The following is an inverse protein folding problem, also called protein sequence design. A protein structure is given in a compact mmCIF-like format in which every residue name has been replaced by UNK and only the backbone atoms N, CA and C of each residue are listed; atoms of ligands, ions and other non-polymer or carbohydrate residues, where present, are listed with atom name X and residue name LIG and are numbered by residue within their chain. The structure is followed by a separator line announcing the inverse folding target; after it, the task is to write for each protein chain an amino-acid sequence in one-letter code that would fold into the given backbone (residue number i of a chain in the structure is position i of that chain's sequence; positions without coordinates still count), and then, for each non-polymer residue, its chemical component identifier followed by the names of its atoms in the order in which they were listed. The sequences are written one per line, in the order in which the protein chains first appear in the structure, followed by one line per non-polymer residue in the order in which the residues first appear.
data_IF_903849899745
#
_entry.id   IF_903849899745
#
_cell.length_a   1.000
_cell.length_b   1.000
_cell.length_c   1.000
_cell.angle_alpha   90.00
_cell.angle_beta   90.00
_cell.angle_gamma   90.00
#
_symmetry.space_group_name_H-M   'P 1'
#
loop_
_entity.id
_entity.type
_entity.pdbx_description
1 polymer ?
#
# COMPACT_ATOMS: atom_id res chain seq x y z
N UNK A 1 0.65 69.80 -21.93
CA UNK A 1 0.75 70.36 -23.73
C UNK A 1 0.43 69.60 -24.88
N UNK A 2 -0.87 70.08 -25.33
CA UNK A 2 -1.52 69.68 -26.87
C UNK A 2 -1.19 68.07 -26.93
N UNK A 3 -2.42 67.55 -26.63
CA UNK A 3 -3.55 67.66 -27.51
C UNK A 3 -3.14 67.03 -29.80
N UNK A 4 -4.18 66.30 -29.91
CA UNK A 4 -4.57 66.12 -31.16
C UNK A 4 -4.56 64.44 -31.93
N UNK A 5 -5.88 64.53 -32.73
CA UNK A 5 -6.27 62.90 -32.38
C UNK A 5 -6.95 62.67 -34.19
N UNK A 6 -7.05 61.75 -34.49
CA UNK A 6 -7.99 61.76 -36.06
C UNK A 6 -7.63 60.14 -36.57
N UNK A 7 -8.06 59.55 -37.14
CA UNK A 7 -9.74 59.48 -37.75
C UNK A 7 -9.51 58.38 -38.59
N UNK A 8 -10.73 57.41 -38.08
CA UNK A 8 -11.89 56.71 -39.05
C UNK A 8 -11.73 57.49 -40.75
N UNK A 9 -11.99 56.75 -41.36
CA UNK A 9 -13.47 56.61 -42.56
C UNK A 9 -14.39 55.61 -42.34
N UNK A 10 -16.28 56.06 -42.45
CA UNK A 10 -17.04 55.10 -42.72
C UNK A 10 -17.18 55.35 -44.44
N UNK A 11 -18.39 54.11 -44.51
CA UNK A 11 -19.56 53.98 -45.28
C UNK A 11 -19.23 53.42 -46.93
N UNK A 12 -19.90 52.67 -47.78
CA UNK A 12 -21.19 53.07 -47.78
C UNK A 12 -21.86 51.39 -48.44
N UNK A 13 -22.93 51.53 -48.03
CA UNK A 13 -24.24 50.78 -48.46
C UNK A 13 -24.18 50.94 -50.22
N UNK A 14 -24.66 49.25 -50.55
CA UNK A 14 -26.01 49.52 -51.76
C UNK A 14 -26.71 48.71 -51.28
N UNK A 15 -27.87 48.59 -51.71
CA UNK A 15 -29.41 47.72 -51.47
C UNK A 15 -29.74 47.73 -53.09
N UNK A 16 -29.80 46.31 -53.70
CA UNK A 16 -31.02 46.18 -54.10
C UNK A 16 -31.15 44.51 -54.94
N UNK A 17 -32.24 44.02 -54.14
CA UNK A 17 -33.66 44.35 -54.31
C UNK A 17 -34.48 43.34 -55.98
N UNK A 18 -35.20 42.40 -55.07
CA UNK A 18 -36.14 41.77 -56.11
C UNK A 18 -35.75 40.33 -56.94
N UNK A 19 -36.66 39.16 -56.78
CA UNK A 19 -37.41 38.61 -56.98
C UNK A 19 -37.15 37.89 -58.18
N UNK A 20 -37.52 36.26 -58.05
CA UNK A 20 -39.21 35.85 -58.97
C UNK A 20 -38.97 34.77 -58.21
N UNK A 21 -40.04 34.08 -57.78
CA UNK A 21 -40.75 33.04 -57.35
C UNK A 21 -40.51 31.51 -58.33
N UNK A 22 -40.15 30.33 -57.53
CA UNK A 22 -40.40 28.93 -58.50
C UNK A 22 -40.08 28.10 -57.12
N UNK A 23 -41.45 27.68 -57.06
CA UNK A 23 -41.97 27.03 -56.15
C UNK A 23 -41.34 25.19 -57.05
N UNK A 24 -40.31 24.58 -57.02
CA UNK A 24 -40.33 23.19 -56.77
C UNK A 24 -40.74 22.62 -55.18
N UNK A 25 -41.84 21.74 -55.27
CA UNK A 25 -42.15 21.03 -53.84
C UNK A 25 -41.08 19.70 -54.44
N UNK A 26 -39.94 19.70 -54.10
CA UNK A 26 -39.53 18.10 -53.95
C UNK A 26 -39.72 17.66 -52.48
N UNK A 27 -40.77 16.87 -51.90
CA UNK A 27 -40.79 16.01 -51.12
C UNK A 27 -39.77 15.00 -50.94
N UNK A 28 -38.95 15.86 -50.20
CA UNK A 28 -37.83 15.03 -49.47
C UNK A 28 -38.26 14.17 -48.12
N UNK A 29 -38.72 13.02 -48.16
CA UNK A 29 -39.10 12.18 -47.41
C UNK A 29 -37.46 12.01 -46.43
N UNK A 30 -38.00 13.20 -45.24
CA UNK A 30 -37.54 12.78 -44.29
C UNK A 30 -36.96 11.45 -43.73
N UNK A 31 -36.32 10.63 -44.25
CA UNK A 31 -35.96 9.38 -43.40
C UNK A 31 -35.44 9.80 -42.20
N UNK A 32 -36.09 9.83 -41.11
CA UNK A 32 -35.47 9.71 -39.85
C UNK A 32 -34.20 8.75 -40.08
N UNK A 33 -33.04 8.82 -40.01
CA UNK A 33 -32.31 8.23 -39.50
C UNK A 33 -32.26 8.18 -37.92
N UNK A 34 -33.51 6.66 -37.45
CA UNK A 34 -32.84 6.25 -35.95
C UNK A 34 -31.62 6.50 -36.25
N UNK A 35 -31.17 6.99 -35.18
CA UNK A 35 -30.27 7.22 -34.24
C UNK A 35 -30.26 5.67 -33.92
N UNK A 36 -29.18 5.00 -34.49
CA UNK A 36 -28.70 3.66 -34.13
C UNK A 36 -28.36 3.50 -32.80
N UNK A 37 -29.26 3.17 -31.66
CA UNK A 37 -29.30 3.00 -30.26
C UNK A 37 -28.09 1.48 -30.70
N UNK A 38 -26.72 2.41 -29.84
CA UNK A 38 -25.62 1.86 -29.54
C UNK A 38 -26.32 0.37 -29.06
N UNK A 39 -26.16 -0.68 -29.59
CA UNK A 39 -26.18 -1.80 -29.03
C UNK A 39 -24.86 -2.00 -27.58
N UNK A 40 -25.73 -1.61 -26.15
CA UNK A 40 -24.93 -1.27 -25.28
C UNK A 40 -23.88 -2.85 -25.34
N UNK A 41 -23.02 -3.07 -25.70
CA UNK A 41 -22.78 -4.77 -25.58
C UNK A 41 -22.95 -4.53 -23.86
N UNK A 42 -23.63 -5.35 -23.36
CA UNK A 42 -23.84 -5.66 -22.00
C UNK A 42 -22.27 -6.45 -21.62
N UNK A 43 -21.65 -6.03 -21.04
CA UNK A 43 -20.10 -6.74 -20.62
C UNK A 43 -20.57 -7.50 -19.40
N UNK A 44 -20.47 -8.49 -19.56
CA UNK A 44 -21.34 -9.32 -18.13
C UNK A 44 -19.68 -9.65 -16.98
N UNK A 45 -19.21 -9.04 -16.17
CA UNK A 45 -18.46 -9.48 -15.70
C UNK A 45 -18.10 -11.09 -14.71
N UNK A 46 -17.36 -11.68 -15.14
CA UNK A 46 -17.29 -12.70 -14.16
C UNK A 46 -16.36 -13.30 -13.42
N UNK A 47 -16.76 -13.31 -11.79
CA UNK A 47 -16.42 -12.79 -10.73
C UNK A 47 -15.73 -14.14 -10.95
N UNK A 48 -14.53 -14.41 -10.05
CA UNK A 48 -13.42 -15.46 -10.06
C UNK A 48 -12.97 -15.64 -8.43
N UNK A 49 -12.99 -16.73 -7.70
CA UNK A 49 -12.18 -17.01 -6.35
C UNK A 49 -10.85 -16.54 -6.16
N UNK A 50 -10.63 -15.82 -5.42
CA UNK A 50 -8.96 -16.26 -5.43
C UNK A 50 -7.81 -17.35 -5.09
N UNK A 51 -7.16 -17.48 -5.70
CA UNK A 51 -5.95 -18.68 -5.69
C UNK A 51 -5.21 -18.11 -5.52
N UNK A 52 -4.66 -18.97 -4.43
CA UNK A 52 -3.42 -19.23 -3.60
C UNK A 52 -2.23 -19.27 -4.58
N UNK A 53 -1.12 -18.36 -4.73
CA UNK A 53 0.28 -18.33 -5.59
C UNK A 53 0.97 -20.08 -5.31
N UNK A 54 1.10 -21.21 -6.36
CA UNK A 54 2.00 -21.89 -5.41
C UNK A 54 3.37 -21.72 -5.81
N UNK A 55 4.11 -21.66 -4.46
CA UNK A 55 5.68 -21.45 -4.87
C UNK A 55 6.50 -22.35 -4.42
N UNK A 56 7.34 -22.47 -4.66
CA UNK A 56 8.69 -23.50 -4.66
C UNK A 56 9.10 -23.82 -2.84
N UNK A 57 9.59 -22.67 -2.25
CA UNK A 57 9.47 -22.27 -1.09
C UNK A 57 8.48 -21.94 -0.02
N UNK A 58 7.86 -22.91 0.38
CA UNK A 58 6.80 -22.74 1.16
C UNK A 58 7.10 -22.24 2.60
N UNK A 59 8.16 -21.35 2.89
CA UNK A 59 8.22 -20.67 4.21
C UNK A 59 7.04 -19.28 3.99
N UNK A 60 6.63 -18.80 4.74
CA UNK A 60 5.21 -17.33 4.58
C UNK A 60 6.02 -16.12 4.45
N UNK A 61 6.02 -15.57 3.84
CA UNK A 61 6.72 -14.16 3.31
C UNK A 61 5.33 -12.96 3.06
N UNK A 62 5.41 -12.42 4.15
CA UNK A 62 4.90 -10.56 4.69
C UNK A 62 5.60 -10.02 4.19
N UNK A 63 4.76 -8.80 3.59
CA UNK A 63 5.11 -7.51 3.43
C UNK A 63 4.57 -6.40 4.64
N UNK A 64 5.34 -5.79 5.43
CA UNK A 64 5.64 -4.98 6.20
C UNK A 64 5.02 -3.62 5.42
N UNK A 65 3.43 -3.26 6.19
CA UNK A 65 2.70 -1.99 5.17
C UNK A 65 2.74 -1.33 6.08
N UNK A 66 2.65 -0.44 5.70
CA UNK A 66 2.17 1.32 5.92
C UNK A 66 1.60 2.16 5.36
N UNK A 67 0.35 2.02 6.18
CA UNK A 67 -1.27 2.87 5.75
C UNK A 67 -1.21 4.19 5.91
N UNK A 68 -0.01 5.23 5.82
CA UNK A 68 0.11 6.18 6.50
C UNK A 68 0.28 7.44 5.15
N UNK A 69 -0.22 7.24 3.77
CA UNK A 69 -0.09 8.07 3.06
C UNK A 69 -1.50 9.08 2.56
N UNK A 70 -1.59 9.81 2.45
CA UNK A 70 -2.89 10.28 2.08
C UNK A 70 -2.41 11.53 1.15
N UNK A 71 -3.71 11.84 0.45
CA UNK A 71 -3.80 12.94 -0.89
C UNK A 71 -5.10 13.72 -0.88
N UNK A 72 -4.62 15.19 -1.35
CA UNK A 72 -5.97 15.56 -1.73
C UNK A 72 -7.02 15.08 -2.45
N UNK A 73 -7.24 14.14 -3.47
CA UNK A 73 -8.02 13.26 -3.58
C UNK A 73 -9.38 12.85 -2.81
N UNK A 74 -8.46 11.89 -1.98
CA UNK A 74 -8.87 10.83 -1.20
C UNK A 74 -9.23 11.35 0.18
N UNK A 75 -8.43 11.87 0.63
CA UNK A 75 -8.35 12.44 1.91
C UNK A 75 -7.99 13.88 2.40
N UNK A 76 -8.52 14.19 1.62
CA UNK A 76 -8.26 16.31 1.37
C UNK A 76 -7.23 17.60 1.56
N UNK A 77 -5.59 16.27 1.74
CA UNK A 77 -4.78 17.13 2.32
C UNK A 77 -3.51 15.99 1.93
N UNK A 78 -2.40 16.56 1.38
CA UNK A 78 -1.41 15.59 1.60
C UNK A 78 -0.94 15.31 2.77
N UNK A 79 -0.73 13.83 3.21
CA UNK A 79 -0.10 13.46 4.63
C UNK A 79 1.55 13.75 4.64
N UNK A 80 1.93 13.78 6.35
CA UNK A 80 3.05 13.99 6.48
C UNK A 80 4.21 12.98 6.11
N UNK A 81 3.52 11.75 6.02
CA UNK A 81 4.62 11.07 4.82
C UNK A 81 5.13 11.29 3.28
N UNK A 82 3.90 11.85 3.27
CA UNK A 82 4.78 12.77 1.85
C UNK A 82 5.07 14.00 1.28
N UNK A 83 4.86 14.97 2.54
CA UNK A 83 5.32 16.12 3.04
C UNK A 83 6.66 15.95 3.73
N UNK A 84 6.84 15.23 4.70
CA UNK A 84 7.44 15.78 6.15
C UNK A 84 7.46 16.92 6.96
N UNK A 85 8.81 17.80 6.69
CA UNK A 85 8.36 19.50 7.33
C UNK A 85 8.51 20.74 6.11
N UNK A 86 8.88 19.99 5.04
CA UNK A 86 9.36 21.10 3.82
C UNK A 86 9.31 20.63 2.59
N UNK A 87 8.78 19.29 2.01
CA UNK A 87 7.96 19.13 0.81
C UNK A 87 6.87 19.36 0.88
N UNK A 88 5.90 19.84 -0.71
CA UNK A 88 5.25 20.52 -0.72
C UNK A 88 5.02 19.70 -2.26
N UNK A 89 4.14 18.77 -2.44
CA UNK A 89 4.18 17.37 -3.32
C UNK A 89 3.21 18.19 -4.37
N UNK A 90 2.14 19.71 -4.44
CA UNK A 90 2.19 20.64 -5.51
C UNK A 90 2.92 21.30 -6.10
N UNK A 91 4.24 20.99 -5.87
CA UNK A 91 5.64 21.61 -6.68
C UNK A 91 6.18 20.58 -7.48
N UNK A 92 6.16 20.70 -8.92
CA UNK A 92 6.75 19.38 -9.85
C UNK A 92 8.40 19.86 -9.68
N UNK A 93 8.97 18.80 -10.08
CA UNK A 93 10.70 19.22 -10.18
C UNK A 93 11.10 18.01 -10.78
N UNK A 94 11.55 18.70 -12.47
CA UNK A 94 11.68 17.53 -13.35
C UNK A 94 10.35 16.51 -13.41
N UNK A 95 9.07 17.12 -13.95
CA UNK A 95 8.07 16.44 -13.72
C UNK A 95 7.61 15.31 -13.05
N UNK A 96 7.94 15.27 -11.96
CA UNK A 96 7.40 14.39 -10.57
C UNK A 96 7.26 15.50 -9.41
N UNK A 97 6.24 14.92 -8.13
CA UNK A 97 5.94 15.43 -7.33
C UNK A 97 7.29 15.68 -6.17
N UNK A 98 7.18 17.33 -5.47
CA UNK A 98 7.88 16.80 -4.74
C UNK A 98 7.53 16.82 -3.11
N UNK A 99 8.17 15.16 -3.02
CA UNK A 99 7.77 13.98 -1.92
C UNK A 99 8.96 14.09 -1.27
N UNK A 100 8.60 13.82 0.42
CA UNK A 100 9.44 13.56 1.12
C UNK A 100 10.53 11.79 1.04
N UNK A 101 10.88 11.75 -0.03
CA UNK A 101 11.67 10.33 -0.42
C UNK A 101 12.69 10.56 -1.36
N UNK A 102 14.05 9.52 -1.42
CA UNK A 102 14.80 9.70 -2.31
C UNK A 102 14.49 8.58 -3.48
N UNK A 103 13.53 8.33 -3.55
CA UNK A 103 12.33 7.33 -4.84
C UNK A 103 11.32 7.84 -5.12
N UNK A 104 10.86 7.45 -6.01
CA UNK A 104 9.76 7.89 -6.34
C UNK A 104 8.82 6.93 -6.68
N UNK A 105 7.62 6.47 -6.10
CA UNK A 105 6.73 5.62 -6.63
C UNK A 105 6.14 5.70 -8.39
N UNK A 106 6.86 3.91 -9.16
CA UNK A 106 6.57 4.34 -10.03
C UNK A 106 4.78 4.91 -10.65
N UNK A 107 3.76 4.18 -9.64
CA UNK A 107 2.93 5.35 -10.06
C UNK A 107 2.45 6.75 -9.50
N UNK A 108 3.32 6.99 -9.24
CA UNK A 108 3.65 8.53 -8.73
C UNK A 108 2.77 8.00 -7.26
N UNK A 109 2.99 9.70 -6.17
CA UNK A 109 2.21 9.49 -5.04
C UNK A 109 0.64 8.95 -4.78
N UNK A 110 0.11 8.52 -3.71
CA UNK A 110 -1.18 7.66 -4.02
C UNK A 110 -1.41 7.90 -2.20
N UNK A 111 -2.55 7.15 -2.12
CA UNK A 111 -3.91 7.53 -0.69
C UNK A 111 -3.75 5.66 -0.27
N UNK A 112 -3.79 5.87 1.05
CA UNK A 112 -3.44 4.44 1.30
C UNK A 112 -4.90 3.94 1.30
N UNK A 113 -6.16 4.84 1.07
CA UNK A 113 -7.04 4.44 1.18
C UNK A 113 -7.87 4.18 -0.55
N UNK A 114 -6.80 4.41 -1.52
CA UNK A 114 -7.33 4.75 -2.82
C UNK A 114 -7.32 2.42 -3.16
N UNK A 115 -8.80 2.46 -3.81
CA UNK A 115 -8.74 1.47 -3.82
C UNK A 115 -8.03 0.72 -5.24
N UNK A 116 -8.13 1.43 -6.17
CA UNK A 116 -6.93 1.21 -6.98
C UNK A 116 -6.06 1.47 -6.97
N UNK A 117 -5.40 1.52 -5.96
CA UNK A 117 -4.08 1.38 -5.46
C UNK A 117 -3.37 0.40 -4.71
N UNK A 118 -4.97 -0.30 -3.88
CA UNK A 118 -4.80 -1.19 -3.51
C UNK A 118 -4.87 -2.44 -4.57
N UNK A 119 -5.19 -2.48 -5.20
CA UNK A 119 -6.14 -3.32 -6.28
C UNK A 119 -4.16 -3.35 -6.69
N UNK A 120 -3.62 -2.51 -7.36
CA UNK A 120 -2.43 -2.54 -7.76
C UNK A 120 -1.68 -3.12 -6.65
N UNK A 121 -1.22 -2.52 -5.76
CA UNK A 121 -0.52 -3.06 -4.70
C UNK A 121 -0.79 -4.76 -4.26
N UNK A 122 -1.58 -5.07 -4.00
CA UNK A 122 -2.08 -6.38 -3.26
C UNK A 122 -1.73 -7.40 -5.04
N UNK A 123 -2.22 -7.18 -5.67
CA UNK A 123 -1.97 -7.78 -6.83
C UNK A 123 -0.63 -7.79 -7.08
N UNK A 124 0.44 -7.14 -7.62
CA UNK A 124 1.49 -7.25 -7.15
C UNK A 124 2.29 -8.05 -6.36
N UNK A 125 1.87 -7.88 -4.93
CA UNK A 125 2.25 -8.72 -4.14
C UNK A 125 2.02 -10.10 -4.24
N UNK A 126 0.58 -10.08 -4.56
CA UNK A 126 0.57 -11.73 -5.10
C UNK A 126 1.43 -12.36 -6.09
N UNK A 127 1.32 -11.70 -7.36
CA UNK A 127 2.10 -12.62 -8.29
C UNK A 127 3.76 -12.60 -8.23
N UNK A 128 3.99 -11.94 -6.74
CA UNK A 128 5.26 -11.87 -6.40
C UNK A 128 5.70 -12.73 -5.50
N UNK A 129 4.28 -13.75 -5.00
CA UNK A 129 4.27 -14.66 -4.18
C UNK A 129 4.92 -14.34 -2.78
N UNK A 130 4.31 -13.35 -2.52
CA UNK A 130 3.73 -12.66 -1.12
C UNK A 130 3.12 -13.50 -0.97
N UNK A 131 2.72 -13.57 0.59
CA UNK A 131 1.31 -14.21 1.17
C UNK A 131 0.51 -13.19 1.94
N UNK A 132 1.18 -12.08 2.12
CA UNK A 132 -0.03 -11.35 2.90
C UNK A 132 1.11 -10.03 3.54
N UNK A 133 0.45 -9.52 4.30
CA UNK A 133 0.90 -8.00 4.72
C UNK A 133 0.62 -8.19 6.25
N UNK A 134 2.22 -7.42 6.83
CA UNK A 134 2.25 -6.96 8.10
C UNK A 134 1.83 -5.67 8.38
N UNK A 135 1.10 -5.33 8.94
CA UNK A 135 -0.25 -3.87 8.53
C UNK A 135 0.77 -3.49 9.95
N UNK A 136 0.97 -1.97 9.92
CA UNK A 136 1.93 -1.15 10.78
C UNK A 136 0.83 -0.12 11.63
N UNK A 137 -0.34 -1.00 12.76
CA UNK A 137 -1.50 -0.14 13.14
C UNK A 137 -1.53 0.79 14.55
N UNK A 138 -1.79 1.98 14.47
CA UNK A 138 -2.03 3.08 15.38
C UNK A 138 -3.06 3.38 16.23
N UNK A 139 -3.90 2.43 16.31
CA UNK A 139 -4.96 2.22 17.14
C UNK A 139 -6.38 2.85 17.05
N UNK A 140 -7.07 2.89 17.65
CA UNK A 140 -8.38 3.69 17.05
C UNK A 140 -8.77 5.30 17.61
N UNK A 141 -7.57 5.51 18.31
CA UNK A 141 -8.07 7.07 19.11
C UNK A 141 -8.07 7.85 17.73
N UNK A 142 -8.85 8.70 18.54
CA UNK A 142 -9.30 10.27 17.54
C UNK A 142 -8.36 11.63 17.54
N UNK A 143 -6.58 11.09 17.85
CA UNK A 143 -6.26 11.88 18.14
C UNK A 143 -5.05 11.83 16.85
N UNK A 144 -3.83 12.89 16.87
CA UNK A 144 -3.43 13.36 15.03
C UNK A 144 -4.50 13.06 13.94
N UNK A 145 -3.55 12.09 12.73
CA UNK A 145 -4.14 11.59 11.84
C UNK A 145 -4.55 9.70 11.63
N UNK A 146 -4.44 9.51 13.44
CA UNK A 146 -4.67 8.11 13.52
C UNK A 146 -5.89 7.97 13.04
N UNK A 147 -7.52 8.62 12.68
CA UNK A 147 -8.53 8.10 12.27
C UNK A 147 -8.37 7.35 10.69
N UNK A 148 -7.63 8.78 9.89
CA UNK A 148 -7.52 8.36 8.92
C UNK A 148 -6.50 6.98 8.12
N UNK A 149 -5.78 6.69 9.39
CA UNK A 149 -4.98 5.84 9.27
C UNK A 149 -5.08 4.37 8.96
N UNK A 150 -6.55 4.13 10.27
CA UNK A 150 -7.69 3.42 10.94
C UNK A 150 -8.54 3.25 9.54
N UNK A 151 -8.85 4.07 8.63
CA UNK A 151 -9.56 3.99 7.65
C UNK A 151 -8.67 3.12 6.63
N UNK A 152 -7.39 3.96 6.45
CA UNK A 152 -6.56 3.00 5.71
C UNK A 152 -6.59 1.78 5.48
N UNK A 153 -6.01 1.36 6.94
CA UNK A 153 -6.30 -0.21 7.28
C UNK A 153 -7.02 -0.89 7.13
N UNK A 154 -8.55 -0.50 7.60
CA UNK A 154 -9.58 -0.99 7.28
C UNK A 154 -9.49 -1.68 5.59
N UNK A 155 -9.50 -0.75 4.88
CA UNK A 155 -9.68 -0.80 3.76
C UNK A 155 -7.98 -1.63 2.82
N UNK A 156 -7.04 -1.44 3.01
CA UNK A 156 -6.27 -2.66 2.77
C UNK A 156 -6.48 -4.15 3.55
N UNK A 157 -6.97 -4.31 4.36
CA UNK A 157 -7.61 -5.39 5.40
C UNK A 157 -8.79 -5.76 4.09
N UNK A 158 -9.58 -5.41 3.96
CA UNK A 158 -10.81 -5.55 2.85
C UNK A 158 -10.33 -6.13 1.12
N UNK A 159 -9.33 -5.33 1.21
CA UNK A 159 -8.88 -5.31 -0.78
C UNK A 159 -7.51 -6.74 0.02
N UNK A 160 -7.27 -7.17 0.78
CA UNK A 160 -6.44 -8.47 0.96
C UNK A 160 -7.21 -9.57 1.16
N UNK A 161 -8.67 -9.67 1.51
CA UNK A 161 -9.86 -10.55 1.56
C UNK A 161 -10.38 -11.01 0.07
N UNK A 162 -10.75 -10.01 -0.91
CA UNK A 162 -10.77 -9.47 -1.98
C UNK A 162 -9.07 -10.73 -3.33
N UNK A 163 -8.04 -10.12 -2.55
CA UNK A 163 -6.98 -10.23 -3.45
C UNK A 163 -6.50 -11.97 -3.00
N UNK A 164 -7.36 -12.67 -1.88
CA UNK A 164 -7.07 -14.01 -1.17
C UNK A 164 -5.27 -13.81 -0.45
N UNK A 165 -5.08 -12.64 0.37
CA UNK A 165 -3.67 -12.59 0.92
C UNK A 165 -4.27 -12.70 2.30
N UNK A 166 -3.18 -12.71 3.31
CA UNK A 166 -3.28 -13.17 4.58
C UNK A 166 -2.79 -11.74 4.76
N UNK A 167 -3.54 -11.56 6.12
CA UNK A 167 -2.81 -9.86 7.28
C UNK A 167 -2.74 -10.15 8.76
N UNK A 168 -1.80 -9.63 9.20
CA UNK A 168 -1.50 -9.60 10.49
C UNK A 168 -0.98 -8.30 10.78
N UNK A 169 -1.46 -7.89 12.38
CA UNK A 169 -1.23 -6.39 13.06
C UNK A 169 0.04 -6.23 13.39
N UNK A 170 1.12 -5.43 13.41
CA UNK A 170 1.97 -4.93 14.06
C UNK A 170 1.60 -3.52 14.64
N UNK A 171 1.32 -3.96 16.50
CA UNK A 171 0.72 -2.85 16.98
C UNK A 171 2.16 -1.38 17.15
N UNK A 172 1.52 -0.37 17.09
CA UNK A 172 2.58 0.45 17.32
C UNK A 172 2.32 1.22 18.41
N UNK A 173 2.99 0.83 19.87
CA UNK A 173 2.01 1.14 21.28
C UNK A 173 3.02 2.69 21.81
N UNK A 174 4.19 3.10 20.37
CA UNK A 174 4.25 4.71 20.87
C UNK A 174 3.19 5.47 20.91
N UNK A 175 1.77 5.32 19.57
CA UNK A 175 1.44 6.16 20.00
C UNK A 175 0.22 6.36 20.83
N UNK A 176 0.31 5.33 22.27
CA UNK A 176 -0.12 6.02 23.50
C UNK A 176 0.41 6.89 24.18
N UNK A 177 1.79 6.88 23.92
CA UNK A 177 2.79 7.96 24.16
C UNK A 177 2.19 9.33 24.13
N UNK A 178 2.03 9.42 22.64
CA UNK A 178 1.57 10.71 22.18
C UNK A 178 -0.16 11.28 22.78
N UNK A 179 -0.43 9.75 22.73
CA UNK A 179 -2.44 10.36 23.89
C UNK A 179 -1.98 11.15 24.85
N UNK A 180 -1.33 10.29 25.46
CA UNK A 180 -1.01 10.68 27.41
C UNK A 180 -0.09 11.97 27.32
N UNK A 181 0.67 12.30 26.67
CA UNK A 181 1.60 13.60 26.57
C UNK A 181 0.10 15.02 26.64
N UNK A 182 -0.98 14.31 26.08
CA UNK A 182 -1.89 15.14 25.83
C UNK A 182 -3.02 15.08 27.19
N UNK A 183 -2.99 14.46 28.10
CA UNK A 183 -3.47 14.43 29.37
C UNK A 183 -4.66 13.36 29.12
N UNK A 184 -4.67 12.64 28.68
CA UNK A 184 -6.25 11.49 28.21
C UNK A 184 -5.38 9.91 27.94
N UNK A 185 -6.65 9.48 29.47
CA UNK A 185 -6.16 8.22 29.56
C UNK A 185 -5.20 7.42 30.61
N UNK A 186 -4.73 6.34 30.54
CA UNK A 186 -3.83 5.53 31.16
C UNK A 186 -3.36 4.69 30.15
N UNK A 187 -2.19 4.25 30.38
CA UNK A 187 -0.99 3.48 29.55
C UNK A 187 -1.63 2.51 29.08
N UNK A 188 -1.73 1.26 29.91
CA UNK A 188 -2.57 0.25 29.84
C UNK A 188 -4.28 -0.03 29.25
N UNK A 189 -4.63 1.12 29.78
CA UNK A 189 -6.19 1.63 29.41
C UNK A 189 -6.21 1.77 27.59
N UNK A 190 -5.56 2.83 27.12
CA UNK A 190 -5.70 2.84 25.93
C UNK A 190 -5.23 1.68 25.23
N UNK A 191 -4.12 0.73 25.30
CA UNK A 191 -3.63 0.01 24.85
C UNK A 191 -4.81 -1.13 24.68
N UNK A 192 -5.79 -1.30 25.96
CA UNK A 192 -6.41 -2.65 25.99
C UNK A 192 -7.76 -2.29 24.97
N UNK A 193 -7.81 -1.14 25.01
CA UNK A 193 -8.69 -0.50 24.08
C UNK A 193 -8.62 -0.59 22.46
N UNK A 194 -7.33 -0.52 22.26
CA UNK A 194 -6.53 -0.90 20.76
C UNK A 194 -6.89 -2.57 20.84
N UNK A 195 -6.24 -3.26 21.51
CA UNK A 195 -6.48 -4.53 21.43
C UNK A 195 -7.77 -5.13 21.66
N UNK A 196 -8.78 -4.65 22.43
CA UNK A 196 -10.22 -5.26 22.44
C UNK A 196 -10.18 -4.97 20.94
N UNK A 197 -10.19 -3.61 20.06
CA UNK A 197 -10.74 -3.83 18.82
C UNK A 197 -9.90 -4.63 18.03
N UNK A 198 -9.24 -4.79 18.25
CA UNK A 198 -7.94 -5.67 17.21
C UNK A 198 -8.62 -7.41 17.40
N UNK A 199 -9.12 -7.48 18.79
CA UNK A 199 -9.80 -8.77 18.88
C UNK A 199 -10.94 -9.04 18.08
N UNK A 200 -12.13 -8.13 18.29
CA UNK A 200 -13.00 -8.02 17.63
C UNK A 200 -13.26 -8.15 16.44
N UNK A 201 -12.31 -7.25 15.81
CA UNK A 201 -12.19 -6.96 13.92
C UNK A 201 -11.88 -7.80 13.38
N UNK A 202 -10.51 -8.51 14.12
CA UNK A 202 -9.45 -8.45 12.80
C UNK A 202 -8.64 -10.53 13.06
N UNK A 203 -8.69 -10.53 14.81
CA UNK A 203 -8.25 -12.02 15.15
C UNK A 203 -9.49 -13.14 14.04
N UNK A 204 -10.92 -12.37 14.31
CA UNK A 204 -11.99 -13.54 13.52
C UNK A 204 -11.97 -13.77 11.93
N UNK A 205 -11.29 -12.97 11.33
CA UNK A 205 -11.11 -13.20 9.79
C UNK A 205 -10.57 -14.29 9.25
N UNK A 206 -11.04 -14.91 8.30
CA UNK A 206 -10.50 -16.21 8.05
C UNK A 206 -9.05 -15.77 7.28
N UNK A 207 -8.81 -14.85 7.18
CA UNK A 207 -7.26 -14.60 6.36
C UNK A 207 -6.31 -13.89 7.09
N UNK A 208 -6.82 -14.15 8.72
CA UNK A 208 -5.64 -13.10 9.16
C UNK A 208 -4.62 -14.33 9.94
N UNK A 209 -3.64 -13.87 9.52
CA UNK A 209 -2.36 -15.00 9.93
C UNK A 209 -2.03 -15.53 11.14
N UNK A 210 -2.07 -17.18 11.18
CA UNK A 210 -2.22 -18.00 12.37
C UNK A 210 -0.78 -18.63 12.53
N UNK A 211 -0.05 -18.91 13.50
CA UNK A 211 0.21 -20.00 13.73
C UNK A 211 -0.28 -21.06 14.95
N UNK A 212 -0.31 -22.16 14.38
CA UNK A 212 -1.31 -23.47 15.06
C UNK A 212 -2.31 -22.88 15.64
N UNK A 213 -3.15 -22.25 14.68
CA UNK A 213 -4.26 -22.30 14.76
C UNK A 213 -4.76 -20.99 15.81
N UNK A 214 -3.66 -20.47 16.16
CA UNK A 214 -3.48 -18.98 17.30
C UNK A 214 -3.11 -17.83 16.49
N UNK A 215 -3.68 -16.82 16.54
CA UNK A 215 -3.55 -15.47 15.97
C UNK A 215 -2.12 -14.89 16.58
N UNK A 216 -1.40 -14.21 15.12
CA UNK A 216 -0.33 -13.25 15.89
C UNK A 216 -0.37 -12.00 16.17
N UNK A 217 0.03 -11.98 16.83
CA UNK A 217 0.23 -9.63 16.96
C UNK A 217 1.73 -9.33 17.25
N UNK A 218 2.00 -8.98 16.43
CA UNK A 218 3.22 -8.06 16.38
C UNK A 218 3.01 -6.46 17.30
N UNK A 219 4.33 -5.91 17.84
CA UNK A 219 4.25 -4.86 18.07
C UNK A 219 6.17 -4.45 17.63
N UNK A 220 5.57 -2.94 17.03
CA UNK A 220 6.56 -2.31 16.50
C UNK A 220 7.05 -1.54 18.01
N UNK A 221 7.92 -2.51 18.49
CA UNK A 221 8.53 -1.65 20.17
C UNK A 221 8.89 -2.78 20.93
N UNK A 222 7.97 -2.79 22.29
CA UNK A 222 7.61 -1.80 22.91
C UNK A 222 8.60 -0.48 22.92
N UNK A 223 7.91 0.76 22.90
CA UNK A 223 8.22 2.14 23.52
C UNK A 223 7.85 2.32 24.18
N UNK A 224 6.38 2.52 24.46
CA UNK A 224 5.63 3.02 25.96
C UNK A 224 5.23 2.02 26.87
N UNK A 225 4.99 0.59 26.79
CA UNK A 225 4.52 -0.50 27.50
C UNK A 225 6.08 -1.27 27.79
N UNK A 226 6.85 -0.38 28.37
CA UNK A 226 8.23 -1.49 28.87
C UNK A 226 8.27 -2.18 29.88
N UNK A 227 6.79 -2.96 30.40
CA UNK A 227 7.07 -3.74 31.49
C UNK A 227 6.06 -4.98 31.41
N UNK A 228 6.18 -6.12 31.82
CA UNK A 228 5.61 -7.27 32.00
C UNK A 228 4.11 -6.63 32.32
N UNK A 229 4.13 -6.27 33.91
CA UNK A 229 2.72 -5.72 33.90
C UNK A 229 2.09 -4.16 33.36
N UNK A 230 2.74 -3.86 32.38
CA UNK A 230 1.83 -2.75 31.19
C UNK A 230 1.11 -3.93 30.50
N UNK A 231 1.86 -5.13 29.52
CA UNK A 231 1.34 -5.63 29.00
C UNK A 231 -0.10 -6.68 29.65
N UNK A 232 0.41 -7.14 30.81
CA UNK A 232 -0.65 -8.36 31.75
C UNK A 232 -1.56 -7.14 31.53
N UNK A 233 -1.45 -6.02 32.00
CA UNK A 233 -2.64 -5.12 32.61
C UNK A 233 -3.51 -4.74 31.05
N UNK A 234 -3.01 -4.90 29.67
CA UNK A 234 -3.49 -4.48 28.61
C UNK A 234 -4.09 -5.62 28.13
N UNK A 235 -3.51 -6.83 28.24
CA UNK A 235 -3.98 -8.19 27.98
C UNK A 235 -4.97 -8.54 28.86
N UNK A 236 -5.32 -8.06 29.64
CA UNK A 236 -6.40 -8.74 30.84
C UNK A 236 -7.79 -9.39 30.53
N UNK A 237 -8.25 -8.39 29.48
CA UNK A 237 -9.87 -8.49 29.03
C UNK A 237 -9.51 -9.36 27.66
N UNK A 238 -8.55 -9.40 27.04
CA UNK A 238 -8.08 -10.30 25.85
C UNK A 238 -8.44 -11.72 26.24
N UNK A 239 -9.77 -12.56 25.40
CA UNK A 239 -10.36 -13.72 25.84
C UNK A 239 -9.56 -14.66 24.68
N UNK A 240 -8.96 -14.57 23.16
CA UNK A 240 -8.73 -14.98 22.57
C UNK A 240 -7.29 -15.48 22.84
N UNK A 241 -7.06 -16.54 22.49
CA UNK A 241 -5.47 -17.16 22.96
C UNK A 241 -5.09 -16.81 21.59
N UNK A 242 -3.26 -16.12 21.58
CA UNK A 242 -2.49 -15.39 20.66
C UNK A 242 -1.19 -15.56 20.54
N UNK A 243 -0.29 -15.23 20.19
CA UNK A 243 1.10 -15.47 20.16
C UNK A 243 1.46 -13.51 19.46
N UNK A 244 2.69 -13.73 20.77
CA UNK A 244 2.89 -11.86 21.16
C UNK A 244 4.29 -12.11 20.65
N UNK A 245 5.12 -11.05 19.08
CA UNK A 245 6.20 -10.98 18.93
C UNK A 245 6.57 -9.46 18.81
N UNK A 246 7.37 -8.75 20.12
CA UNK A 246 7.87 -7.79 20.00
C UNK A 246 9.15 -7.66 18.98
N UNK A 247 9.39 -6.69 18.32
CA UNK A 247 11.01 -6.17 17.93
C UNK A 247 12.20 -7.07 18.83
N UNK A 248 12.98 -7.96 18.83
CA UNK A 248 14.06 -8.35 19.46
C UNK A 248 14.83 -7.94 19.99
N UNK A 249 14.86 -6.22 20.04
CA UNK A 249 16.23 -5.60 21.03
C UNK A 249 15.66 -5.32 21.90
N UNK A 250 13.80 -5.07 21.83
CA UNK A 250 13.24 -4.35 23.04
C UNK A 250 12.80 -5.57 24.28
N UNK A 251 12.94 -6.49 24.18
CA UNK A 251 12.59 -7.89 25.14
C UNK A 251 13.92 -7.68 25.87
N UNK A 252 15.49 -7.34 25.34
CA UNK A 252 16.68 -7.27 25.76
C UNK A 252 16.71 -6.47 26.96
N UNK A 253 15.88 -5.23 26.40
CA UNK A 253 16.17 -3.90 27.76
C UNK A 253 15.03 -4.00 28.46
N UNK A 254 13.84 -4.28 28.16
CA UNK A 254 12.78 -4.39 28.93
C UNK A 254 12.40 -5.89 30.11
N UNK A 255 13.31 -6.59 29.93
CA UNK A 255 13.14 -8.41 30.22
C UNK A 255 11.52 -8.77 30.34
N UNK A 256 11.00 -8.35 28.73
CA UNK A 256 10.09 -9.01 28.49
C UNK A 256 9.69 -10.66 28.39
N UNK A 257 10.31 -11.16 28.65
CA UNK A 257 10.43 -12.72 28.22
C UNK A 257 9.84 -13.90 28.56
N UNK A 258 8.88 -13.08 29.91
CA UNK A 258 7.66 -14.22 30.86
C UNK A 258 6.32 -13.95 29.35
N UNK A 259 6.28 -13.17 28.62
CA UNK A 259 4.78 -12.54 28.17
C UNK A 259 4.85 -12.74 26.05
N UNK A 260 6.35 -13.25 25.87
CA UNK A 260 6.86 -13.25 24.34
C UNK A 260 6.78 -14.43 24.23
N UNK A 261 6.03 -14.74 22.60
CA UNK A 261 6.34 -16.22 22.48
C UNK A 261 7.12 -16.06 21.42
N UNK A 262 7.64 -14.69 20.09
CA UNK A 262 8.59 -15.00 19.91
C UNK A 262 8.74 -13.52 19.73
N UNK A 263 9.97 -13.43 18.63
CA UNK A 263 10.48 -11.84 18.50
C UNK A 263 10.80 -12.26 16.98
N UNK A 264 10.58 -10.69 16.35
CA UNK A 264 11.44 -10.33 15.07
C UNK A 264 11.97 -9.11 15.10
N UNK A 265 12.71 -9.34 13.61
CA UNK A 265 14.01 -8.17 13.23
C UNK A 265 13.41 -6.75 13.05
N UNK A 266 14.11 -5.65 12.75
CA UNK A 266 14.31 -4.85 11.88
C UNK A 266 15.58 -4.51 11.73
N UNK A 267 15.76 -3.34 10.24
CA UNK A 267 16.47 -3.09 9.57
C UNK A 267 17.91 -3.21 10.29
N UNK A 268 18.52 -2.91 11.27
CA UNK A 268 19.90 -3.59 12.06
C UNK A 268 20.28 -4.58 11.67
N UNK A 269 19.04 -5.46 12.27
CA UNK A 269 19.26 -7.24 12.66
C UNK A 269 18.93 -8.00 11.53
N UNK A 270 18.55 -8.00 10.54
CA UNK A 270 18.28 -8.63 9.90
C UNK A 270 19.55 -9.71 9.34
N UNK A 271 20.57 -9.21 9.23
CA UNK A 271 22.00 -9.63 8.60
C UNK A 271 22.61 -10.04 9.98
N UNK A 272 21.86 -9.80 11.01
CA UNK A 272 22.81 -10.30 12.33
C UNK A 272 22.90 -11.82 13.25
N UNK A 273 24.27 -12.30 13.50
CA UNK A 273 24.36 -13.66 14.05
C UNK A 273 23.15 -13.34 15.53
N UNK A 274 23.69 -12.63 15.78
CA UNK A 274 23.46 -12.08 17.50
C UNK A 274 21.86 -12.45 17.60
N UNK A 275 20.96 -11.78 16.65
CA UNK A 275 19.29 -11.77 16.44
C UNK A 275 19.03 -12.96 16.63
N UNK A 276 19.54 -13.68 15.23
CA UNK A 276 19.21 -15.07 15.05
C UNK A 276 19.89 -16.33 16.17
N UNK A 277 20.94 -15.99 16.66
CA UNK A 277 21.14 -16.87 18.16
C UNK A 277 19.91 -16.23 19.24
N UNK A 278 19.84 -14.93 19.76
CA UNK A 278 18.90 -14.63 20.65
C UNK A 278 17.67 -15.10 20.51
N UNK A 279 16.75 -15.53 19.26
CA UNK A 279 15.29 -15.76 19.07
C UNK A 279 15.52 -16.92 18.97
N UNK A 280 16.38 -17.43 18.70
CA UNK A 280 16.25 -19.10 19.21
C UNK A 280 16.41 -19.43 20.67
N UNK A 281 15.88 -18.66 21.63
CA UNK A 281 15.25 -18.64 22.80
C UNK A 281 13.83 -18.64 23.11
N UNK A 282 13.15 -18.14 22.06
CA UNK A 282 11.91 -17.84 22.01
C UNK A 282 11.32 -19.09 21.05
N UNK A 283 9.86 -19.37 21.43
CA UNK A 283 9.01 -20.89 20.50
C UNK A 283 8.86 -20.60 19.31
N UNK A 284 8.59 -19.02 18.88
CA UNK A 284 8.78 -18.73 17.36
C UNK A 284 9.85 -17.40 16.71
N UNK A 285 9.83 -17.80 15.31
CA UNK A 285 11.52 -16.71 15.16
C UNK A 285 10.99 -16.05 13.51
N UNK A 286 10.41 -14.24 13.80
CA UNK A 286 10.58 -14.00 12.60
C UNK A 286 11.72 -13.69 12.32
N UNK A 287 12.05 -13.60 10.66
CA UNK A 287 13.66 -13.13 9.57
C UNK A 287 12.69 -11.92 8.78
N UNK A 288 14.02 -11.62 8.37
CA UNK A 288 13.71 -10.36 7.86
C UNK A 288 14.11 -10.39 5.98
N UNK A 289 13.89 -10.02 5.21
CA UNK A 289 14.68 -9.47 3.52
C UNK A 289 14.72 -7.88 3.67
N UNK A 290 15.37 -7.63 3.41
CA UNK A 290 16.03 -6.22 3.21
C UNK A 290 16.34 -5.81 1.73
N UNK A 291 15.76 -4.60 0.74
CA UNK A 291 16.20 -4.50 -0.17
C UNK A 291 17.57 -3.08 0.44
N UNK A 292 16.83 -2.28 0.81
CA UNK A 292 17.83 -1.21 1.09
C UNK A 292 17.07 0.01 2.54
N UNK A 293 18.22 0.50 2.71
CA UNK A 293 17.71 1.14 4.09
C UNK A 293 18.41 2.66 3.80
N UNK A 294 17.56 3.95 3.52
CA UNK A 294 18.15 5.10 3.19
C UNK A 294 17.06 6.24 3.56
N UNK A 295 17.33 6.51 4.59
CA UNK A 295 16.01 7.47 5.30
C UNK A 295 16.38 8.89 4.59
N UNK A 296 15.06 9.84 4.59
CA UNK A 296 14.98 10.63 4.07
C UNK A 296 14.77 12.07 5.10
N UNK A 297 14.56 11.58 6.48
CA UNK A 297 14.46 12.16 7.82
C UNK A 297 14.97 14.02 7.43
N UNK A 298 16.38 14.05 7.42
CA UNK A 298 17.07 14.87 7.68
C UNK A 298 16.96 16.19 6.53
N UNK A 299 16.92 15.80 5.17
CA UNK A 299 15.91 16.21 4.27
C UNK A 299 14.89 16.21 4.28
N UNK A 300 14.48 15.80 4.75
CA UNK A 300 12.39 16.30 5.21
C UNK A 300 12.47 17.02 6.41
N UNK A 301 13.27 17.47 7.03
CA UNK A 301 13.55 18.51 8.45
C UNK A 301 12.97 17.76 9.28
N UNK A 302 12.88 16.24 9.52
CA UNK A 302 13.09 15.35 10.80
C UNK A 302 13.99 14.71 11.52
N UNK A 303 14.40 14.44 12.30
CA UNK A 303 15.13 14.05 13.48
C UNK A 303 15.39 12.46 12.78
N UNK A 304 16.62 12.41 12.02
CA UNK A 304 17.51 11.18 11.94
C UNK A 304 17.00 10.04 13.03
N UNK A 305 17.00 8.81 12.56
CA UNK A 305 16.90 7.33 13.33
C UNK A 305 18.02 6.91 13.96
N UNK A 306 19.18 7.73 13.38
CA UNK A 306 21.08 7.19 13.51
C UNK A 306 21.34 5.97 12.90
N UNK A 307 20.01 5.36 12.41
CA UNK A 307 20.94 4.05 11.47
C UNK A 307 21.13 4.69 10.49
N UNK A 308 22.50 4.13 10.09
CA UNK A 308 23.69 4.27 8.80
C UNK A 308 22.98 3.78 7.62
N UNK A 309 22.78 4.47 6.47
CA UNK A 309 22.81 3.90 4.96
C UNK A 309 22.91 2.21 4.95
N UNK A 310 21.70 1.66 4.57
CA UNK A 310 22.40 0.23 3.62
C UNK A 310 21.96 -0.15 2.57
N UNK A 311 22.93 0.26 1.42
CA UNK A 311 22.83 0.62 0.15
C UNK A 311 22.17 -1.12 -0.72
N UNK A 312 21.40 -1.37 -1.67
CA UNK A 312 20.91 -2.63 -1.99
C UNK A 312 21.44 -3.38 -2.80
N UNK A 313 23.12 -2.69 -2.72
CA UNK A 313 24.23 -3.70 -3.80
C UNK A 313 23.65 -4.71 -5.16
N UNK A 314 23.39 -4.03 -5.39
CA UNK A 314 22.39 -4.34 -7.00
C UNK A 314 21.21 -6.11 -6.39
N UNK A 315 20.85 -5.50 -5.55
CA UNK A 315 19.82 -6.24 -5.01
C UNK A 315 20.64 -7.45 -4.17
N UNK A 316 21.87 -7.66 -3.57
CA UNK A 316 22.27 -8.96 -2.93
C UNK A 316 22.17 -8.68 -1.92
N UNK A 317 21.64 -7.64 -1.18
CA UNK A 317 21.63 -7.60 0.26
C UNK A 317 20.28 -7.98 0.36
N UNK A 318 18.94 -7.68 0.09
CA UNK A 318 17.67 -8.72 -0.40
C UNK A 318 18.11 -10.48 -0.60
N UNK A 319 19.14 -10.93 -1.39
CA UNK A 319 19.35 -12.85 -1.69
C UNK A 319 20.00 -12.81 -0.33
N UNK A 320 20.82 -12.36 0.51
CA UNK A 320 22.05 -12.57 1.50
C UNK A 320 20.94 -12.41 3.20
N UNK A 321 19.77 -11.53 3.08
CA UNK A 321 18.79 -11.42 3.94
C UNK A 321 17.80 -12.53 3.87
N UNK A 322 17.38 -12.83 2.99
CA UNK A 322 16.27 -13.74 2.53
C UNK A 322 16.71 -15.48 2.75
N UNK A 323 18.45 -15.75 2.14
CA UNK A 323 19.08 -16.42 2.34
C UNK A 323 19.45 -16.76 4.06
N UNK A 324 19.67 -15.92 4.67
CA UNK A 324 19.89 -15.93 6.26
C UNK A 324 18.71 -16.11 7.19
N UNK A 325 18.13 -15.72 6.64
CA UNK A 325 16.81 -16.06 7.33
C UNK A 325 16.14 -17.07 7.27
N UNK A 326 16.09 -17.67 6.01
CA UNK A 326 15.39 -19.07 5.99
C UNK A 326 16.66 -20.08 6.60
N UNK A 327 17.92 -20.09 6.42
CA UNK A 327 18.98 -20.80 7.10
C UNK A 327 19.31 -20.82 8.41
N UNK A 328 18.65 -19.98 9.19
CA UNK A 328 18.21 -19.40 10.63
C UNK A 328 17.25 -20.38 10.73
N UNK A 329 16.57 -20.83 10.36
CA UNK A 329 15.15 -21.47 10.60
C UNK A 329 14.05 -20.79 11.09
N UNK A 330 13.69 -19.76 10.56
CA UNK A 330 12.40 -18.52 11.07
C UNK A 330 10.95 -19.62 10.64
N UNK A 331 10.44 -19.08 11.26
CA UNK A 331 8.75 -19.77 10.64
C UNK A 331 8.35 -18.51 9.79
N UNK A 332 8.53 -16.87 9.66
CA UNK A 332 8.05 -16.49 9.08
C UNK A 332 9.38 -15.37 8.25
N UNK A 333 9.26 -14.73 7.24
CA UNK A 333 10.34 -13.81 6.77
C UNK A 333 8.98 -12.17 6.66
N UNK A 334 9.71 -11.26 6.71
CA UNK A 334 9.29 -10.36 6.82
C UNK A 334 9.84 -9.67 5.63
N UNK A 335 9.18 -8.48 4.52
CA UNK A 335 9.82 -8.05 3.93
C UNK A 335 9.89 -6.89 4.61
N UNK A 336 10.51 -5.72 4.66
CA UNK A 336 10.99 -4.67 4.98
C UNK A 336 11.20 -3.61 4.26
N UNK A 337 10.16 -2.62 3.63
CA UNK A 337 9.06 -2.63 3.82
C UNK A 337 8.24 -3.00 2.18
N UNK A 338 6.86 -2.84 2.71
CA UNK A 338 6.44 -2.53 1.33
C UNK A 338 6.56 -1.14 0.63
N UNK A 339 6.38 -0.26 1.61
CA UNK A 339 6.33 1.47 1.16
C UNK A 339 6.63 2.07 2.13
N UNK A 340 7.70 1.97 2.59
CA UNK A 340 8.37 2.81 3.51
C UNK A 340 9.20 3.54 2.89
N UNK A 341 8.59 4.73 2.21
CA UNK A 341 9.55 5.72 1.39
C UNK A 341 9.92 6.46 2.02
N UNK A 342 9.69 6.78 2.91
CA UNK A 342 10.72 8.01 4.21
C UNK A 342 11.79 7.29 5.07
N UNK A 343 11.47 6.21 4.73
CA UNK A 343 13.25 5.31 5.19
C UNK A 343 13.56 4.57 4.02
N UNK A 344 13.20 4.62 2.82
CA UNK A 344 13.80 4.38 1.58
C UNK A 344 13.66 2.88 1.42
N UNK A 345 12.92 2.22 2.47
CA UNK A 345 13.35 0.79 2.52
C UNK A 345 11.96 0.13 1.92
N UNK A 346 11.41 0.67 0.74
CA UNK A 346 10.14 0.36 -0.21
C UNK A 346 10.52 -0.68 -1.14
N UNK A 347 10.25 -1.73 -1.34
CA UNK A 347 10.39 -2.91 -2.30
C UNK A 347 9.04 -2.55 -3.01
N UNK A 348 7.99 -1.83 -3.12
CA UNK A 348 6.97 -1.18 -4.09
C UNK A 348 7.55 -1.02 -5.17
N UNK A 349 7.35 -0.52 -6.38
CA UNK A 349 7.82 -0.45 -7.39
C UNK A 349 8.26 0.86 -8.00
N UNK A 350 9.26 1.27 -7.71
CA UNK A 350 9.89 2.92 -8.15
C UNK A 350 10.50 3.29 -9.15
N UNK A 351 10.63 4.42 -10.11
CA UNK A 351 10.88 5.07 -10.82
C UNK A 351 12.90 4.54 -11.28
N UNK A 352 13.02 4.53 -10.38
CA UNK A 352 15.18 4.09 -9.92
C UNK A 352 15.31 2.49 -10.31
N UNK A 353 14.10 1.49 -9.57
CA UNK A 353 14.35 0.44 -9.31
C UNK A 353 13.19 -0.75 -10.06
N UNK A 354 12.30 -0.05 -11.09
CA UNK A 354 11.35 -0.54 -11.30
C UNK A 354 10.84 -1.73 -10.93
N UNK A 355 10.78 -2.82 -11.29
CA UNK A 355 10.31 -4.25 -10.13
C UNK A 355 11.21 -5.35 -9.52
N UNK A 356 12.95 -4.41 -9.50
CA UNK A 356 14.31 -5.08 -9.68
C UNK A 356 14.18 -6.15 -8.05
N UNK A 357 13.01 -5.33 -6.62
CA UNK A 357 12.69 -6.45 -5.78
C UNK A 357 11.98 -6.97 -5.61
N UNK A 358 10.93 -6.59 -6.45
CA UNK A 358 10.01 -7.97 -6.71
C UNK A 358 10.34 -9.48 -7.71
N UNK A 359 11.37 -8.88 -8.74
CA UNK A 359 11.68 -9.93 -8.93
C UNK A 359 12.55 -10.62 -8.48
N UNK A 360 13.71 -10.43 -7.19
CA UNK A 360 14.68 -11.17 -6.80
C UNK A 360 13.09 -12.08 -5.60
N UNK A 361 12.48 -11.59 -5.11
CA UNK A 361 11.29 -11.80 -4.29
C UNK A 361 10.36 -13.42 -5.46
N UNK A 362 10.02 -12.82 -6.27
CA UNK A 362 9.79 -14.16 -7.40
C UNK A 362 10.95 -15.21 -7.85
N UNK A 363 12.03 -14.61 -8.18
CA UNK A 363 13.01 -15.68 -8.07
C UNK A 363 13.47 -17.01 -6.64
N UNK A 364 13.35 -15.80 -5.46
CA UNK A 364 13.81 -16.36 -4.43
C UNK A 364 12.69 -17.42 -4.17
N UNK A 365 11.23 -17.24 -3.90
CA UNK A 365 10.36 -18.13 -3.85
C UNK A 365 9.72 -19.09 -4.66
N UNK A 366 10.22 -18.85 -5.85
CA UNK A 366 10.01 -20.07 -6.74
C UNK A 366 8.46 -19.68 -7.49
N UNK A 367 8.23 -18.41 -7.98
CA UNK A 367 6.82 -18.49 -8.81
C UNK A 367 6.50 -18.65 -10.18
N UNK A 368 5.84 -18.88 -10.93
CA UNK A 368 6.14 -19.18 -12.48
C UNK A 368 6.03 -17.13 -13.18
N UNK A 369 5.10 -16.79 -12.16
CA UNK A 369 5.57 -15.57 -12.75
C UNK A 369 6.52 -14.19 -13.19
N UNK A 370 6.55 -13.68 -14.19
CA UNK A 370 7.41 -12.65 -14.29
C UNK A 370 7.61 -11.60 -13.91
N UNK A 371 8.03 -10.39 -14.35
CA UNK A 371 8.43 -8.92 -14.70
C UNK A 371 7.23 -8.37 -15.41
N UNK A 372 6.67 -8.74 -16.55
CA UNK A 372 5.74 -8.90 -17.15
C UNK A 372 4.28 -8.97 -16.89
N UNK A 373 4.03 -9.57 -15.90
CA UNK A 373 2.78 -10.09 -15.61
C UNK A 373 2.82 -9.11 -14.10
N UNK A 374 3.35 -8.98 -13.52
CA UNK A 374 3.37 -7.43 -12.98
C UNK A 374 2.94 -6.45 -13.37
N UNK A 375 3.46 -6.07 -14.59
CA UNK A 375 3.53 -4.63 -15.36
C UNK A 375 1.80 -4.73 -15.43
N UNK A 376 1.17 -6.13 -15.71
CA UNK A 376 -0.32 -5.91 -15.65
C UNK A 376 -1.41 -5.47 -14.60
N UNK A 377 -0.72 -5.17 -13.19
CA UNK A 377 -1.09 -4.60 -12.14
C UNK A 377 -0.99 -3.15 -12.55
N UNK A 378 0.15 -2.58 -12.74
CA UNK A 378 0.38 -1.05 -12.82
C UNK A 378 -0.86 -0.68 -14.48
N UNK A 379 -0.68 -1.76 -15.10
CA UNK A 379 -1.69 -1.18 -16.24
C UNK A 379 -2.56 -1.09 -15.77
N UNK A 380 -3.26 -2.28 -15.19
CA UNK A 380 -4.89 -1.93 -14.85
C UNK A 380 -4.64 -0.68 -13.54
N UNK A 381 -4.18 -0.48 -12.95
CA UNK A 381 -4.02 0.82 -12.23
C UNK A 381 -4.16 2.00 -13.03
N UNK A 382 -3.57 2.25 -14.39
CA UNK A 382 -3.34 3.27 -15.13
C UNK A 382 -4.69 3.62 -15.68
N UNK A 383 -5.22 2.35 -16.17
CA UNK A 383 -6.58 2.20 -16.99
C UNK A 383 -7.74 2.69 -15.98
N UNK A 384 -7.52 2.23 -14.84
CA UNK A 384 -8.63 2.70 -13.75
C UNK A 384 -8.82 4.61 -13.44
N UNK A 385 -7.24 5.06 -13.51
CA UNK A 385 -7.42 6.16 -13.14
C UNK A 385 -7.49 7.19 -14.79
N UNK A 386 -7.38 6.33 -16.18
CA UNK A 386 -8.10 6.83 -17.04
C UNK A 386 -9.41 6.78 -17.57
N UNK A 387 -9.99 5.86 -17.21
CA UNK A 387 -11.29 5.50 -17.99
C UNK A 387 -12.14 5.68 -16.35
N UNK A 388 -11.97 6.61 -15.53
CA UNK A 388 -12.56 6.52 -14.08
C UNK A 388 -13.95 6.98 -14.33
N UNK A 389 -14.78 7.56 -15.46
CA UNK A 389 -15.67 7.52 -15.65
C UNK A 389 -16.43 6.59 -17.02
N UNK A 390 -15.76 5.67 -17.35
CA UNK A 390 -16.05 5.35 -18.67
C UNK A 390 -16.87 3.58 -17.57
N UNK A 391 -18.02 3.39 -17.73
CA UNK A 391 -18.86 2.30 -16.94
C UNK A 391 -18.30 0.94 -18.06
N UNK A 392 -18.36 0.91 -19.07
CA UNK A 392 -17.94 -0.27 -20.09
C UNK A 392 -16.66 -0.48 -19.99
N UNK A 393 -16.08 0.33 -19.81
CA UNK A 393 -14.05 -0.03 -19.84
C UNK A 393 -13.53 -0.55 -18.57
N UNK A 394 -14.89 0.24 -17.06
CA UNK A 394 -14.22 -0.03 -15.61
C UNK A 394 -15.22 -1.84 -15.85
N UNK A 395 -16.14 -1.90 -15.91
CA UNK A 395 -16.78 -3.40 -16.28
C UNK A 395 -15.26 -4.61 -16.80
N UNK A 396 -14.73 -3.84 -17.68
CA UNK A 396 -13.77 -4.93 -18.72
C UNK A 396 -12.30 -4.86 -16.94
N UNK A 397 -11.90 -3.30 -16.68
CA UNK A 397 -10.85 -3.37 -15.66
C UNK A 397 -11.48 -4.41 -14.58
N UNK A 398 -12.71 -4.76 -14.31
CA UNK A 398 -12.97 -5.61 -13.37
C UNK A 398 -12.89 -6.64 -13.72
N UNK A 399 -13.23 -7.47 -14.83
CA UNK A 399 -12.76 -8.95 -15.52
C UNK A 399 -11.63 -9.00 -15.39
N UNK A 400 -10.38 -8.36 -15.81
CA UNK A 400 -9.24 -8.21 -15.27
C UNK A 400 -8.73 -8.11 -13.85
N UNK A 401 -9.43 -7.45 -13.32
CA UNK A 401 -9.07 -7.75 -11.56
C UNK A 401 -9.23 -9.31 -10.89
N UNK A 402 -10.98 -9.66 -11.79
CA UNK A 402 -11.16 -11.35 -11.84
C UNK A 402 -10.15 -11.73 -11.91
N UNK A 403 -9.63 -11.85 -13.51
CA UNK A 403 -8.21 -12.34 -13.97
C UNK A 403 -7.35 -12.91 -13.02
N UNK A 404 -6.65 -11.57 -12.64
CA UNK A 404 -5.64 -11.39 -11.71
C UNK A 404 -5.29 -12.11 -10.68
N UNK A 405 -6.64 -11.96 -9.68
CA UNK A 405 -6.16 -12.54 -8.35
C UNK A 405 -6.93 -14.22 -8.42
N UNK A 406 -7.30 -14.65 -9.44
CA UNK A 406 -7.78 -16.16 -9.93
C UNK A 406 -6.29 -16.74 -10.51
N UNK A 407 -5.08 -16.06 -10.84
CA UNK A 407 -4.24 -16.33 -11.31
C UNK A 407 -3.88 -16.50 -12.88
N UNK A 408 -5.13 -15.74 -13.43
CA UNK A 408 -5.66 -15.83 -14.79
C UNK A 408 -4.72 -14.91 -15.45
N UNK A 409 -3.23 -14.55 -16.00
CA UNK A 409 -2.59 -13.83 -16.27
C UNK A 409 -2.45 -13.24 -17.65
N UNK A 410 -2.79 -14.43 -18.71
CA UNK A 410 -3.21 -14.26 -20.21
C UNK A 410 -4.52 -13.75 -20.57
N UNK A 411 -5.57 -13.93 -19.76
CA UNK A 411 -6.62 -13.24 -20.36
C UNK A 411 -6.97 -12.22 -19.49
N UNK A 412 -6.57 -11.69 -18.47
CA UNK A 412 -6.13 -10.02 -18.02
C UNK A 412 -5.31 -9.39 -19.22
N UNK A 413 -4.27 -10.02 -19.64
CA UNK A 413 -3.35 -9.61 -21.05
C UNK A 413 -4.25 -9.23 -21.86
N UNK A 414 -4.90 -10.33 -22.31
CA UNK A 414 -5.79 -10.09 -23.52
C UNK A 414 -6.79 -8.98 -23.62
N UNK A 415 -7.66 -8.95 -22.48
CA UNK A 415 -8.45 -7.62 -22.02
C UNK A 415 -7.85 -5.92 -22.15
N UNK A 416 -6.75 -6.01 -21.34
CA UNK A 416 -5.74 -4.89 -21.01
C UNK A 416 -5.32 -4.49 -22.50
N UNK A 417 -5.03 -5.16 -23.55
CA UNK A 417 -4.24 -5.21 -24.89
C UNK A 417 -5.30 -4.31 -26.37
N UNK A 418 -6.76 -5.13 -25.59
CA UNK A 418 -7.85 -4.44 -26.38
C UNK A 418 -8.40 -2.86 -25.97
N UNK A 419 -7.59 -2.69 -24.92
CA UNK A 419 -8.53 -1.44 -24.33
C UNK A 419 -7.32 -0.05 -24.67
#
# INVERSE_FOLDING_TARGET
MKSGPFHLPKCTFFIYLLSFLAIVIFNYSCQDKSLAESEDLEFNVIEFEPISVNKTIKMPVYAHYMPWFQTPEFSGYWGNHWTMANKNPEEFINGQRSIASHYYPLIGPYDSSDEHYLEYALICMKLSGIDGILIDFYGQSQFNDYPQLLIASNAVIEMCEKVGLDFAIVYEDRTIKSILDQGYGSKAGLAKEDLLYIEKNYFPKSNYVNIDNKPILLNFGPITLTSNEDWENAFSEIKTDFYFFPLAYHPRYYNLNTIVDGVYSWVGEAQSDDFYNYGKKFDYLGGSGIFEFREFYEEGGWDKTGQSDILPRDGNLLRETLEKSTSSGVDFIQLITWNDWGEGTAIEPSVEYQFEALSIIQDFVGVPFKKEDLDLSITLYLMRKEYKNNTLINKKLDQVFYYLVSLQTENAREILDDL
#
